data_IF_424293408849
#
_entry.id   IF_424293408849
#
_cell.length_a   1.000
_cell.length_b   1.000
_cell.length_c   1.000
_cell.angle_alpha   90.00
_cell.angle_beta   90.00
_cell.angle_gamma   90.00
#
_symmetry.space_group_name_H-M   'P 1'
#
loop_
_entity.id
_entity.type
_entity.pdbx_description
1 polymer ?
#
# COMPACT_ATOMS: atom_id res chain seq x y z
N UNK A 1 -6.74 -47.09 2.71
CA UNK A 1 -5.91 -47.29 2.51
C UNK A 1 -5.74 -48.72 2.25
N UNK A 2 -6.40 -48.11 0.67
CA UNK A 2 -6.74 -49.28 -0.32
C UNK A 2 -6.88 -48.47 -1.61
N UNK A 3 -5.65 -47.66 -1.94
CA UNK A 3 -6.12 -46.67 -3.69
C UNK A 3 -4.84 -46.84 -4.39
N UNK A 4 -3.66 -47.46 -4.05
CA UNK A 4 -2.88 -48.09 -4.09
C UNK A 4 -2.16 -49.70 -4.73
N UNK A 5 -3.29 -50.53 -4.47
CA UNK A 5 -3.03 -51.75 -4.30
C UNK A 5 -4.45 -52.30 -5.28
N UNK A 6 -4.79 -51.84 -6.33
CA UNK A 6 -5.25 -52.38 -7.47
C UNK A 6 -5.21 -53.95 -8.17
N UNK A 7 -5.05 -55.23 -7.72
CA UNK A 7 -4.67 -55.60 -8.44
C UNK A 7 -5.21 -56.29 -10.08
N UNK A 8 -5.69 -55.62 -10.72
CA UNK A 8 -6.84 -55.77 -11.95
C UNK A 8 -6.12 -54.63 -13.02
N UNK A 9 -5.03 -53.75 -12.32
CA UNK A 9 -4.39 -52.64 -14.00
C UNK A 9 -2.80 -54.04 -14.79
N UNK A 10 -3.89 -54.72 -15.54
CA UNK A 10 -3.31 -55.25 -16.70
C UNK A 10 -1.93 -54.35 -16.81
N UNK A 11 -1.13 -55.65 -17.26
CA UNK A 11 0.23 -55.40 -17.78
C UNK A 11 0.65 -54.25 -18.49
N UNK A 12 0.47 -53.18 -17.45
CA UNK A 12 1.27 -51.81 -18.75
C UNK A 12 2.86 -51.87 -18.73
N UNK A 13 3.24 -52.07 -19.78
CA UNK A 13 4.79 -51.95 -20.09
C UNK A 13 5.49 -50.73 -19.20
N UNK A 14 4.68 -50.08 -18.85
CA UNK A 14 5.26 -49.01 -17.86
C UNK A 14 5.67 -49.22 -16.57
N UNK A 15 4.89 -49.47 -15.70
CA UNK A 15 5.31 -49.83 -14.63
C UNK A 15 6.27 -51.18 -14.20
N UNK A 16 5.84 -52.19 -14.81
CA UNK A 16 6.78 -53.03 -15.16
C UNK A 16 8.39 -52.57 -15.30
N UNK A 17 8.19 -52.45 -16.47
CA UNK A 17 9.75 -51.78 -16.95
C UNK A 17 10.37 -50.39 -15.24
N UNK A 18 9.66 -49.46 -15.03
CA UNK A 18 9.60 -49.00 -14.07
C UNK A 18 10.23 -49.88 -12.81
N UNK A 19 9.81 -51.09 -12.50
CA UNK A 19 9.67 -51.63 -11.39
C UNK A 19 11.25 -52.50 -12.05
N UNK A 20 11.34 -53.05 -13.09
CA UNK A 20 12.79 -53.85 -13.44
C UNK A 20 13.74 -52.98 -13.37
N UNK A 21 13.85 -51.37 -13.59
CA UNK A 21 14.95 -50.48 -13.60
C UNK A 21 14.86 -49.57 -12.72
N UNK A 22 14.34 -49.77 -11.51
CA UNK A 22 13.86 -48.57 -10.37
C UNK A 22 15.35 -48.19 -9.70
N UNK A 23 16.29 -49.28 -9.25
CA UNK A 23 17.39 -49.31 -8.61
C UNK A 23 18.62 -48.37 -9.43
N UNK A 24 18.93 -48.28 -11.25
CA UNK A 24 19.34 -47.20 -12.06
C UNK A 24 18.54 -46.02 -11.99
N UNK A 25 17.49 -46.12 -12.61
CA UNK A 25 16.44 -45.01 -12.79
C UNK A 25 16.53 -44.01 -11.64
N UNK A 26 16.94 -44.23 -10.24
CA UNK A 26 16.36 -43.63 -8.99
C UNK A 26 18.11 -43.10 -8.83
N UNK A 27 19.19 -43.81 -9.51
CA UNK A 27 20.56 -43.37 -8.90
C UNK A 27 20.95 -42.41 -10.28
N UNK A 28 20.75 -42.78 -11.17
CA UNK A 28 20.60 -42.12 -12.27
C UNK A 28 19.67 -40.33 -12.40
N UNK A 29 18.59 -39.97 -11.81
CA UNK A 29 17.76 -38.99 -11.19
C UNK A 29 18.79 -38.48 -10.08
N UNK A 30 19.45 -39.38 -8.99
CA UNK A 30 20.47 -38.69 -7.83
C UNK A 30 21.53 -38.16 -8.51
N UNK A 31 21.95 -38.22 -9.68
CA UNK A 31 23.33 -37.71 -9.90
C UNK A 31 22.78 -36.87 -10.89
N UNK A 32 22.00 -36.48 -11.71
CA UNK A 32 21.21 -35.30 -12.54
C UNK A 32 20.93 -34.57 -11.16
N UNK A 33 20.09 -34.52 -10.30
CA UNK A 33 19.77 -33.89 -8.99
C UNK A 33 21.29 -33.03 -8.93
N UNK A 34 22.32 -33.69 -8.43
CA UNK A 34 23.49 -33.20 -7.71
C UNK A 34 23.80 -32.44 -8.91
N UNK A 35 23.85 -33.10 -9.99
CA UNK A 35 24.61 -32.28 -11.06
C UNK A 35 24.00 -30.72 -11.43
N UNK A 36 22.87 -31.15 -11.98
CA UNK A 36 21.78 -29.79 -11.52
C UNK A 36 22.01 -28.82 -10.16
N UNK A 37 22.25 -29.13 -8.79
CA UNK A 37 22.15 -28.34 -7.83
C UNK A 37 23.20 -27.63 -7.37
N UNK A 38 24.66 -28.04 -8.58
CA UNK A 38 26.07 -27.81 -8.31
C UNK A 38 25.89 -26.02 -9.80
N UNK A 39 25.27 -26.76 -10.33
CA UNK A 39 24.58 -25.64 -11.75
C UNK A 39 24.23 -24.67 -11.42
N UNK A 40 23.80 -24.97 -10.11
CA UNK A 40 22.44 -23.21 -9.49
C UNK A 40 23.85 -22.47 -9.11
N UNK A 41 24.49 -22.95 -9.25
CA UNK A 41 25.95 -22.15 -8.33
C UNK A 41 26.53 -21.02 -9.65
N UNK A 42 26.37 -21.37 -10.37
CA UNK A 42 26.60 -20.66 -12.30
C UNK A 42 25.81 -19.44 -11.85
N UNK A 43 26.38 -17.99 -11.97
CA UNK A 43 25.49 -16.94 -12.36
C UNK A 43 25.00 -16.87 -13.67
N UNK A 44 24.70 -17.74 -14.71
CA UNK A 44 23.94 -17.94 -15.66
C UNK A 44 23.29 -18.46 -15.65
N UNK A 45 22.71 -19.33 -14.85
CA UNK A 45 21.87 -20.38 -14.36
C UNK A 45 20.72 -20.20 -13.31
N UNK A 46 21.77 -19.10 -12.48
CA UNK A 46 20.94 -18.53 -11.37
C UNK A 46 20.49 -17.14 -11.89
N UNK A 47 18.90 -16.89 -12.65
CA UNK A 47 18.49 -15.40 -12.47
C UNK A 47 18.48 -14.80 -11.53
N UNK A 48 19.19 -13.84 -11.28
CA UNK A 48 20.11 -13.09 -10.16
C UNK A 48 18.72 -13.07 -8.88
N UNK A 49 19.35 -13.60 -8.08
CA UNK A 49 17.63 -13.73 -6.77
C UNK A 49 17.10 -12.30 -6.68
N UNK A 50 16.28 -11.49 -7.14
CA UNK A 50 15.57 -10.44 -6.78
C UNK A 50 15.25 -10.51 -5.22
N UNK A 51 15.97 -9.61 -4.62
CA UNK A 51 15.97 -9.70 -3.35
C UNK A 51 14.85 -8.45 -3.30
N UNK A 52 13.65 -8.97 -2.78
CA UNK A 52 12.50 -8.14 -2.29
C UNK A 52 13.08 -6.98 -1.09
N UNK A 53 13.44 -5.55 -1.30
CA UNK A 53 13.57 -4.85 -0.11
C UNK A 53 12.40 -4.83 0.57
N UNK A 54 11.06 -5.28 0.49
CA UNK A 54 10.27 -5.89 1.11
C UNK A 54 10.28 -7.35 2.09
N UNK A 55 11.10 -7.76 1.56
CA UNK A 55 11.82 -8.99 2.72
C UNK A 55 12.94 -8.92 3.22
N UNK A 56 13.27 -7.31 3.46
CA UNK A 56 14.42 -7.08 4.31
C UNK A 56 13.91 -6.56 5.53
N UNK A 57 12.54 -6.15 6.02
CA UNK A 57 12.27 -5.46 6.70
C UNK A 57 10.88 -5.77 7.49
N UNK A 58 11.05 -6.65 7.88
CA UNK A 58 9.70 -7.62 8.78
C UNK A 58 9.64 -7.52 9.81
N UNK A 59 11.15 -6.77 10.66
CA UNK A 59 11.33 -5.84 11.95
C UNK A 59 10.74 -4.41 12.18
N UNK A 60 10.78 -3.95 11.26
CA UNK A 60 10.57 -2.16 11.06
C UNK A 60 9.39 -1.88 10.48
N UNK A 61 8.59 -2.48 10.45
CA UNK A 61 7.54 -1.91 9.30
C UNK A 61 6.27 -2.14 10.65
N UNK A 62 5.97 -1.03 11.12
CA UNK A 62 4.42 -1.07 11.82
C UNK A 62 3.05 -0.71 11.30
N UNK A 63 2.52 -2.37 11.17
CA UNK A 63 1.99 -3.09 10.23
C UNK A 63 0.42 -2.10 11.08
N UNK A 64 0.21 -2.10 12.22
CA UNK A 64 -0.73 -0.98 12.92
C UNK A 64 -0.68 0.18 13.03
N UNK A 65 -1.72 1.00 12.46
CA UNK A 65 -1.81 2.59 12.16
C UNK A 65 -2.31 2.79 14.46
N UNK A 66 -1.37 3.39 14.60
CA UNK A 66 -1.58 3.86 16.15
C UNK A 66 -2.43 5.48 16.43
N UNK A 67 -3.07 5.90 15.39
CA UNK A 67 -3.18 7.67 15.51
C UNK A 67 -4.79 7.57 15.87
N UNK A 68 -5.41 6.57 16.49
CA UNK A 68 -6.76 7.40 17.65
C UNK A 68 -6.76 8.85 18.03
N UNK A 69 -5.96 8.77 19.40
CA UNK A 69 -5.75 9.96 19.94
C UNK A 69 -5.09 11.34 18.64
N UNK A 70 -4.34 10.92 17.77
CA UNK A 70 -4.27 12.18 17.16
C UNK A 70 -5.07 12.62 16.15
N UNK A 71 -6.05 11.80 15.64
CA UNK A 71 -7.18 11.35 15.13
C UNK A 71 -8.40 12.57 15.77
N UNK A 72 -8.83 11.82 17.14
CA UNK A 72 -9.47 12.67 17.93
C UNK A 72 -9.31 14.32 18.21
N UNK A 73 -7.62 14.30 18.23
CA UNK A 73 -7.37 16.10 18.82
C UNK A 73 -7.89 16.68 17.41
N UNK A 74 -7.39 16.35 16.22
CA UNK A 74 -7.46 17.06 15.02
C UNK A 74 -9.02 17.19 14.51
N UNK A 75 -9.84 15.98 14.90
CA UNK A 75 -11.08 16.08 15.01
C UNK A 75 -11.80 17.26 15.81
N UNK A 76 -11.68 17.29 16.84
CA UNK A 76 -12.16 18.59 18.11
C UNK A 76 -11.45 19.97 17.31
N UNK A 77 -10.04 19.99 16.96
CA UNK A 77 -9.47 20.91 16.56
C UNK A 77 -10.45 21.72 15.08
N UNK A 78 -10.76 20.86 14.60
CA UNK A 78 -11.36 21.31 13.26
C UNK A 78 -12.92 21.41 13.50
N UNK A 79 -13.66 20.77 14.24
CA UNK A 79 -14.84 21.15 14.80
C UNK A 79 -14.73 22.61 15.74
N UNK A 80 -14.20 22.85 16.41
CA UNK A 80 -14.18 23.91 16.91
C UNK A 80 -13.60 25.19 15.67
N UNK A 81 -12.57 24.76 14.63
CA UNK A 81 -12.95 25.68 13.64
C UNK A 81 -14.00 26.08 12.82
N UNK A 82 -14.69 24.77 12.92
CA UNK A 82 -15.73 24.86 11.81
C UNK A 82 -17.03 25.64 12.36
N UNK A 83 -17.17 25.49 13.80
CA UNK A 83 -18.15 26.48 14.82
C UNK A 83 -18.09 27.81 14.10
N UNK A 84 -16.79 28.22 14.51
CA UNK A 84 -16.62 29.78 14.60
C UNK A 84 -16.86 30.27 13.05
N UNK A 85 -16.23 29.40 11.88
CA UNK A 85 -16.89 29.28 10.67
C UNK A 85 -17.59 28.73 10.06
N UNK A 86 -19.13 28.75 10.04
CA UNK A 86 -19.55 28.15 9.61
C UNK A 86 -20.28 27.81 8.31
N UNK A 87 -19.91 29.04 7.59
CA UNK A 87 -20.40 29.25 5.98
C UNK A 87 -19.08 29.54 5.26
N UNK A 88 -17.67 29.17 5.99
CA UNK A 88 -16.72 28.90 5.12
C UNK A 88 -15.75 27.80 5.70
N UNK A 89 -15.01 27.14 4.23
CA UNK A 89 -14.15 26.41 4.51
C UNK A 89 -12.83 26.71 5.37
N UNK A 90 -12.26 26.41 5.88
CA UNK A 90 -11.25 27.02 7.13
C UNK A 90 -9.96 26.19 6.11
N UNK A 91 -9.67 26.88 5.42
CA UNK A 91 -8.67 26.87 4.26
C UNK A 91 -7.25 27.30 4.30
N UNK A 92 -6.94 28.78 5.31
CA UNK A 92 -5.95 28.58 6.52
C UNK A 92 -5.58 28.01 7.31
N UNK A 93 -6.17 27.07 8.38
CA UNK A 93 -6.17 26.39 9.08
C UNK A 93 -5.89 25.04 8.25
N UNK A 94 -6.27 24.51 7.08
CA UNK A 94 -5.85 23.44 6.70
C UNK A 94 -4.46 23.43 6.31
N UNK A 95 -4.66 24.80 5.42
CA UNK A 95 -2.68 24.59 5.14
C UNK A 95 -1.78 24.80 6.14
N UNK A 96 -2.38 25.36 7.05
CA UNK A 96 -1.33 25.64 8.76
C UNK A 96 -1.05 23.98 8.67
N UNK A 97 -2.24 23.35 8.86
CA UNK A 97 -1.84 21.83 9.24
C UNK A 97 -1.08 21.22 8.46
N UNK A 98 -1.11 20.89 7.70
CA UNK A 98 -0.67 20.37 6.51
C UNK A 98 1.03 20.62 6.26
N UNK A 99 1.15 21.95 7.01
CA UNK A 99 2.68 22.64 6.81
C UNK A 99 3.25 22.35 7.65
N UNK A 100 2.68 22.16 9.00
CA UNK A 100 3.10 21.53 10.45
C UNK A 100 3.45 20.61 10.45
N UNK A 101 3.00 19.45 9.63
CA UNK A 101 3.28 18.23 9.69
C UNK A 101 4.27 18.02 8.93
N UNK A 102 4.69 18.78 8.05
CA UNK A 102 5.79 18.70 7.12
C UNK A 102 5.66 18.36 5.36
N UNK A 103 4.15 18.61 5.17
CA UNK A 103 3.89 18.31 3.56
C UNK A 103 4.28 19.11 2.59
N UNK A 104 4.94 19.48 1.45
CA UNK A 104 4.67 20.10 0.51
C UNK A 104 3.33 20.86 0.39
N UNK A 105 2.98 21.46 0.47
CA UNK A 105 1.37 22.08 0.62
C UNK A 105 0.67 23.45 -0.38
N UNK A 106 -0.06 22.80 -1.07
CA UNK A 106 -0.30 23.66 -2.06
C UNK A 106 -2.19 23.78 -1.91
N UNK A 107 -2.49 25.13 -2.88
CA UNK A 107 -3.71 26.00 -2.85
C UNK A 107 -4.13 25.36 -4.86
N UNK A 108 -5.11 25.07 -4.85
CA UNK A 108 -5.49 24.92 -6.43
C UNK A 108 -6.95 25.56 -6.46
N UNK A 109 -7.24 26.73 -7.09
CA UNK A 109 -8.20 27.27 -7.37
C UNK A 109 -8.90 26.48 -8.76
N UNK A 110 -9.56 25.86 -8.60
CA UNK A 110 -10.53 25.37 -9.82
C UNK A 110 -12.16 26.15 -9.57
N UNK A 111 -12.14 25.99 -11.11
CA UNK A 111 -13.61 26.50 -11.52
C UNK A 111 -14.56 24.92 -12.62
N UNK A 112 -16.02 24.84 -11.89
CA UNK A 112 -16.28 23.68 -12.80
C UNK A 112 -17.31 23.72 -13.33
N UNK A 113 -17.09 23.56 -14.90
CA UNK A 113 -18.41 24.21 -15.62
C UNK A 113 -19.50 22.68 -15.68
N UNK A 114 -20.43 23.10 -15.56
CA UNK A 114 -20.97 21.91 -14.70
C UNK A 114 -21.55 21.20 -16.59
N UNK A 115 -21.55 19.53 -16.92
CA UNK A 115 -21.30 19.58 -18.82
C UNK A 115 -23.00 19.48 -19.10
N UNK A 116 -23.93 19.07 -17.65
CA UNK A 116 -24.98 18.89 -18.06
C UNK A 116 -26.01 19.85 -17.57
N UNK A 117 -25.53 20.80 -17.46
CA UNK A 117 -26.25 22.43 -17.24
C UNK A 117 -25.53 23.64 -16.91
N UNK A 118 -26.44 24.71 -17.18
CA UNK A 118 -25.20 26.04 -16.35
C UNK A 118 -25.14 26.03 -15.30
N UNK A 119 -24.79 25.59 -14.97
CA UNK A 119 -24.20 25.51 -13.03
C UNK A 119 -22.41 25.73 -13.44
N UNK A 120 -22.28 26.62 -12.93
CA UNK A 120 -20.69 27.23 -12.12
C UNK A 120 -20.56 26.79 -11.12
N UNK A 121 -19.38 26.13 -10.55
CA UNK A 121 -19.16 25.93 -8.81
C UNK A 121 -17.50 26.20 -9.23
N UNK A 122 -16.74 27.05 -8.08
CA UNK A 122 -15.73 27.14 -7.97
C UNK A 122 -15.69 26.87 -6.77
N UNK A 123 -14.36 26.49 -6.46
CA UNK A 123 -14.01 26.18 -5.35
C UNK A 123 -12.40 26.37 -5.12
N UNK A 124 -11.76 25.73 -3.85
CA UNK A 124 -10.37 25.52 -3.84
C UNK A 124 -9.81 24.14 -3.07
N UNK A 125 -8.59 23.67 -3.76
CA UNK A 125 -8.52 22.16 -3.25
C UNK A 125 -7.27 22.51 -2.78
N UNK A 126 -6.93 21.68 -1.72
CA UNK A 126 -5.81 21.79 -0.63
C UNK A 126 -5.06 20.28 -0.63
N UNK A 127 -4.21 20.10 -1.12
CA UNK A 127 -2.99 19.21 -1.01
C UNK A 127 -1.97 19.60 -0.26
N UNK A 128 -1.47 18.14 0.11
CA UNK A 128 0.05 18.66 0.53
C UNK A 128 0.61 17.20 -0.16
N UNK A 129 1.76 16.87 -0.18
CA UNK A 129 2.57 15.92 -0.81
C UNK A 129 3.56 15.27 0.01
N UNK A 130 3.70 14.16 0.09
CA UNK A 130 4.46 13.57 1.15
C UNK A 130 5.28 12.74 0.32
N UNK A 131 6.41 13.29 0.19
CA UNK A 131 7.84 12.61 -0.88
C UNK A 131 8.62 11.55 0.06
N UNK A 132 8.23 10.57 -0.67
CA UNK A 132 9.13 9.45 -0.18
C UNK A 132 10.68 9.68 -0.88
N UNK A 133 11.47 9.40 0.26
CA UNK A 133 12.74 10.08 0.09
C UNK A 133 13.97 9.45 -0.91
N UNK A 134 13.46 7.36 -1.01
CA UNK A 134 13.94 6.97 -2.03
C UNK A 134 13.13 5.87 -2.78
N UNK A 135 12.62 6.54 -3.82
CA UNK A 135 11.56 5.69 -4.73
C UNK A 135 11.49 6.45 -6.28
N UNK A 136 11.27 6.10 -6.85
CA UNK A 136 11.47 6.42 -8.63
C UNK A 136 10.54 7.48 -8.78
N UNK A 137 9.82 7.68 -7.75
CA UNK A 137 8.21 8.74 -7.85
C UNK A 137 7.31 8.35 -8.75
N UNK A 138 7.05 6.85 -9.30
CA UNK A 138 6.59 6.31 -10.57
C UNK A 138 5.44 5.76 -10.15
N UNK A 139 4.88 5.96 -8.50
CA UNK A 139 3.76 5.39 -7.81
C UNK A 139 3.82 6.65 -6.93
N UNK A 140 2.12 6.95 -6.48
CA UNK A 140 1.49 7.24 -5.72
C UNK A 140 0.20 6.95 -4.96
N UNK A 141 -0.11 6.95 -3.64
CA UNK A 141 -1.28 7.26 -3.02
C UNK A 141 -1.99 8.18 -3.01
N UNK A 142 -2.93 8.39 -3.07
CA UNK A 142 -3.73 9.27 -3.05
C UNK A 142 -5.15 9.23 -2.24
N UNK A 143 -5.09 10.20 -1.08
CA UNK A 143 -5.97 10.41 -0.16
C UNK A 143 -6.80 11.68 -0.24
N UNK A 144 -8.17 11.39 -0.53
CA UNK A 144 -8.94 12.81 -0.71
C UNK A 144 -10.29 12.51 0.11
N UNK A 145 -10.56 14.16 0.74
CA UNK A 145 -11.30 13.90 1.43
C UNK A 145 -12.18 15.25 1.40
N UNK A 146 -13.91 15.40 1.13
CA UNK A 146 -14.23 16.79 0.70
C UNK A 146 -14.37 17.21 2.16
N UNK A 147 -14.24 18.83 2.36
CA UNK A 147 -14.94 19.39 3.13
C UNK A 147 -16.53 19.66 3.35
N UNK A 148 -17.35 19.08 4.41
CA UNK A 148 -18.69 19.79 4.29
C UNK A 148 -18.79 20.83 5.58
N UNK A 149 -18.95 21.56 5.34
CA UNK A 149 -19.47 23.05 6.04
C UNK A 149 -20.54 22.33 6.64
N UNK A 150 -20.76 23.13 8.01
CA UNK A 150 -21.95 22.70 9.63
C UNK A 150 -23.68 22.71 9.18
N UNK A 151 -23.61 23.69 7.32
CA UNK A 151 -24.55 24.45 7.02
C UNK A 151 -24.69 23.37 5.79
N UNK A 152 -24.15 22.28 5.37
CA UNK A 152 -24.42 21.58 4.37
C UNK A 152 -25.50 20.40 4.54
N UNK A 153 -26.45 20.06 4.12
CA UNK A 153 -27.57 19.20 4.15
C UNK A 153 -26.79 17.80 4.36
N UNK A 154 -25.60 17.41 3.48
CA UNK A 154 -25.23 16.20 3.49
C UNK A 154 -23.85 16.43 4.85
N UNK A 155 -23.79 14.77 4.98
CA UNK A 155 -23.62 14.26 6.33
C UNK A 155 -22.08 14.64 6.45
N UNK A 156 -21.60 14.95 7.52
CA UNK A 156 -20.15 15.61 7.84
C UNK A 156 -19.08 14.29 7.81
N UNK A 157 -17.91 15.50 7.15
CA UNK A 157 -16.84 14.73 7.11
C UNK A 157 -15.53 15.07 7.66
N UNK A 158 -15.90 15.81 8.52
CA UNK A 158 -14.65 16.51 9.67
C UNK A 158 -14.16 15.49 10.24
N UNK A 159 -14.77 14.17 10.55
CA UNK A 159 -14.03 12.89 11.29
C UNK A 159 -12.71 12.21 10.32
N UNK A 160 -13.30 12.52 8.89
CA UNK A 160 -12.56 11.77 7.81
C UNK A 160 -11.15 12.49 7.21
N UNK A 161 -11.56 13.91 7.09
CA UNK A 161 -10.10 15.13 7.26
C UNK A 161 -9.36 14.75 8.48
N UNK A 162 -10.07 14.50 9.68
CA UNK A 162 -9.07 14.38 10.99
C UNK A 162 -8.55 13.23 10.95
N UNK A 163 -8.95 11.64 10.30
CA UNK A 163 -8.28 10.87 9.87
C UNK A 163 -6.90 10.87 8.84
N UNK A 164 -7.15 11.64 7.87
CA UNK A 164 -6.52 11.44 7.09
C UNK A 164 -4.99 13.00 7.31
N UNK A 165 -5.33 13.62 8.41
CA UNK A 165 -4.48 15.40 8.98
C UNK A 165 -3.55 14.17 9.74
N UNK A 166 -4.07 13.13 11.10
CA UNK A 166 -3.72 11.55 11.63
C UNK A 166 -2.69 10.88 11.07
N UNK A 167 -3.27 10.31 10.11
CA UNK A 167 -2.63 9.36 8.73
C UNK A 167 -1.31 9.96 8.37
N UNK A 168 -1.31 11.72 8.01
CA UNK A 168 -0.26 12.14 7.03
C UNK A 168 0.91 12.53 7.64
N UNK A 169 0.75 12.83 9.58
CA UNK A 169 1.38 12.63 10.25
C UNK A 169 2.38 11.63 11.11
N UNK A 170 1.33 10.57 10.79
CA UNK A 170 1.97 9.42 11.07
C UNK A 170 2.78 8.67 10.02
N UNK A 171 2.66 8.78 8.92
CA UNK A 171 3.82 8.84 7.54
C UNK A 171 4.91 10.18 7.55
N UNK A 172 4.43 10.96 7.68
CA UNK A 172 5.54 12.55 7.84
C UNK A 172 6.94 11.47 9.06
N UNK A 173 6.55 10.88 10.05
CA UNK A 173 7.71 10.57 11.41
C UNK A 173 8.12 9.39 10.83
N UNK A 174 7.23 8.12 9.93
CA UNK A 174 7.94 7.12 9.75
C UNK A 174 9.47 7.54 8.65
N UNK A 175 8.86 8.45 7.52
CA UNK A 175 10.04 8.84 6.80
C UNK A 175 11.09 9.28 7.22
N UNK A 176 11.14 10.01 8.07
CA UNK A 176 11.80 11.23 8.85
C UNK A 176 12.99 9.77 9.64
N UNK A 177 12.94 8.93 9.99
CA UNK A 177 13.57 8.10 10.84
C UNK A 177 14.63 7.16 9.37
N UNK A 178 14.03 7.31 8.41
CA UNK A 178 15.19 6.63 7.25
C UNK A 178 16.41 7.42 6.86
N UNK A 179 16.03 8.88 7.61
CA UNK A 179 17.08 9.66 7.09
C UNK A 179 18.05 9.92 7.72
N UNK A 180 18.53 9.20 9.26
CA UNK A 180 19.48 8.82 9.90
C UNK A 180 20.02 7.53 9.61
#
# INVERSE_FOLDING_TARGET
MGLLTDPGVEKSVIPAFLYSYHKILSSVLYFIGIVWFVGLAHNSLNHGTYFSENALLPGLVQGEFMGDSVAHYYLKALEEEAERHPNAVPYSWLLAQFTQIGLDTHSHNFTLHYPLGNKVFQGVNIYGILRAVRGSSTESLVVSTPYRPPTSVHQKTTASIALMLALAKFFSGIFFFFNE
#
